data_IF_333608085454
#
_entry.id   IF_333608085454
#
_cell.length_a   1.000
_cell.length_b   1.000
_cell.length_c   1.000
_cell.angle_alpha   90.00
_cell.angle_beta   90.00
_cell.angle_gamma   90.00
#
_symmetry.space_group_name_H-M   'P 1'
#
loop_
_entity.id
_entity.type
_entity.pdbx_description
1 polymer ?
#
# COMPACT_ATOMS: atom_id res chain seq x y z
N UNK A 1 13.00 8.41 -27.46
CA UNK A 1 12.63 8.41 -26.39
C UNK A 1 11.59 9.50 -26.03
N UNK A 2 10.53 9.89 -26.97
CA UNK A 2 9.38 11.03 -26.69
C UNK A 2 8.13 10.21 -27.06
N UNK A 3 8.24 8.93 -27.77
CA UNK A 3 6.56 8.36 -28.13
C UNK A 3 6.83 7.60 -27.15
N UNK A 4 7.21 6.85 -25.87
CA UNK A 4 6.55 5.93 -24.84
C UNK A 4 6.01 7.12 -23.97
N UNK A 5 6.15 7.95 -23.58
CA UNK A 5 5.34 9.01 -22.72
C UNK A 5 4.29 9.66 -23.67
N UNK A 6 3.59 9.23 -24.41
CA UNK A 6 2.40 9.77 -24.69
C UNK A 6 1.78 8.47 -25.22
N UNK A 7 2.06 7.07 -24.81
CA UNK A 7 1.14 6.33 -25.04
C UNK A 7 0.46 5.73 -23.37
N UNK A 8 1.23 6.40 -22.36
CA UNK A 8 0.86 5.80 -20.89
C UNK A 8 -0.17 7.18 -21.05
N UNK A 9 -0.06 8.15 -21.51
CA UNK A 9 -1.17 9.53 -21.15
C UNK A 9 -2.45 9.38 -21.63
N UNK A 10 -2.36 8.04 -22.80
CA UNK A 10 -3.43 8.10 -23.45
C UNK A 10 -4.51 6.29 -22.74
N UNK A 11 -3.59 5.72 -22.10
CA UNK A 11 -4.68 5.16 -21.19
C UNK A 11 -5.21 5.66 -19.94
N UNK A 12 -4.22 6.36 -19.20
CA UNK A 12 -4.99 7.13 -17.97
C UNK A 12 -6.14 7.64 -18.34
N UNK A 13 -6.40 8.73 -19.69
CA UNK A 13 -7.61 9.07 -19.89
C UNK A 13 -8.53 8.50 -20.73
N UNK A 14 -8.33 7.33 -20.95
CA UNK A 14 -9.40 6.14 -21.37
C UNK A 14 -10.37 5.61 -20.50
N UNK A 15 -9.55 5.84 -19.35
CA UNK A 15 -10.37 5.25 -18.28
C UNK A 15 -11.26 5.80 -17.14
N UNK A 16 -11.06 7.21 -17.23
CA UNK A 16 -11.89 8.63 -16.93
C UNK A 16 -13.29 9.15 -17.58
N UNK A 17 -13.50 8.39 -18.61
CA UNK A 17 -14.87 8.77 -19.41
C UNK A 17 -15.93 7.69 -19.47
N UNK A 18 -15.81 6.76 -18.41
CA UNK A 18 -16.99 5.68 -18.52
C UNK A 18 -17.49 5.57 -16.90
N UNK A 19 -18.14 6.75 -16.36
CA UNK A 19 -19.11 6.13 -15.50
C UNK A 19 -19.08 7.85 -14.97
N UNK A 20 -19.98 8.80 -15.44
CA UNK A 20 -20.32 10.30 -14.91
C UNK A 20 -22.03 10.23 -14.69
N UNK A 21 -22.65 9.89 -13.50
CA UNK A 21 -24.26 9.69 -13.34
C UNK A 21 -24.30 9.26 -11.96
N UNK A 22 -24.26 10.41 -11.38
CA UNK A 22 -25.68 10.50 -10.11
C UNK A 22 -24.92 10.12 -8.85
N UNK A 23 -24.23 10.94 -8.29
CA UNK A 23 -23.50 11.16 -7.11
C UNK A 23 -24.11 12.99 -6.87
N UNK A 24 -25.26 13.10 -6.22
CA UNK A 24 -26.02 14.44 -5.60
C UNK A 24 -24.99 14.39 -4.17
N UNK A 25 -24.61 15.48 -4.19
CA UNK A 25 -23.74 16.18 -3.83
C UNK A 25 -24.54 17.37 -3.03
N UNK A 26 -25.09 17.02 -1.88
CA UNK A 26 -25.74 17.60 -0.35
C UNK A 26 -24.78 18.46 0.18
N UNK A 27 -24.34 19.88 -0.37
CA UNK A 27 -23.42 20.74 0.24
C UNK A 27 -24.40 21.16 1.30
N UNK A 28 -23.96 21.00 2.63
CA UNK A 28 -24.33 21.72 4.02
C UNK A 28 -23.65 22.72 4.32
N UNK A 29 -24.18 24.05 3.94
CA UNK A 29 -24.03 25.22 3.96
C UNK A 29 -23.84 25.31 5.50
N UNK A 30 -22.73 25.41 5.75
CA UNK A 30 -22.04 26.26 7.39
C UNK A 30 -22.17 26.97 7.73
N UNK A 31 -23.19 28.06 7.93
CA UNK A 31 -23.52 29.48 8.31
C UNK A 31 -22.51 29.95 9.51
N UNK A 32 -21.41 30.59 9.03
CA UNK A 32 -20.14 31.51 9.77
C UNK A 32 -20.95 32.39 11.61
N UNK A 33 -20.84 31.16 12.17
CA UNK A 33 -21.05 31.82 13.74
C UNK A 33 -19.62 32.84 13.76
N UNK A 34 -19.94 33.95 13.91
CA UNK A 34 -19.38 34.55 14.16
C UNK A 34 -19.58 35.27 16.10
N UNK A 35 -18.27 34.90 16.44
CA UNK A 35 -17.58 35.41 17.68
C UNK A 35 -16.11 35.48 18.02
N UNK A 36 -14.93 36.56 18.03
CA UNK A 36 -13.76 36.91 17.95
C UNK A 36 -14.20 37.26 19.58
N UNK A 37 -13.08 36.79 20.48
CA UNK A 37 -12.38 36.66 21.58
C UNK A 37 -11.40 36.18 21.56
N UNK A 38 -9.99 36.80 21.94
CA UNK A 38 -8.53 36.29 22.28
C UNK A 38 -8.24 35.27 23.33
N UNK A 39 -7.87 34.97 22.99
CA UNK A 39 -7.63 33.91 24.52
C UNK A 39 -7.55 32.33 24.21
N UNK A 40 -8.51 31.66 23.09
CA UNK A 40 -8.58 30.34 22.54
C UNK A 40 -7.73 29.93 21.52
N UNK A 41 -6.96 28.89 22.26
CA UNK A 41 -5.96 28.22 21.75
C UNK A 41 -7.43 27.46 20.67
N UNK A 42 -7.26 27.43 19.41
CA UNK A 42 -7.85 26.80 18.54
C UNK A 42 -7.03 25.17 18.09
N UNK A 43 -7.60 24.45 19.29
CA UNK A 43 -7.49 23.18 18.80
C UNK A 43 -7.68 22.59 17.92
N UNK A 44 -6.86 22.67 17.07
CA UNK A 44 -7.01 22.20 15.30
C UNK A 44 -7.20 20.54 15.16
N UNK A 45 -8.11 19.78 16.11
CA UNK A 45 -8.33 18.40 16.12
C UNK A 45 -8.29 18.35 14.41
N UNK A 46 -6.88 18.67 13.55
CA UNK A 46 -7.04 18.12 11.97
C UNK A 46 -6.89 16.71 12.37
N UNK A 47 -7.79 15.75 12.23
CA UNK A 47 -7.73 14.54 10.97
C UNK A 47 -6.84 13.86 11.78
N UNK A 48 -7.03 12.76 12.24
CA UNK A 48 -6.50 11.73 12.85
C UNK A 48 -6.51 10.43 11.88
N UNK A 49 -7.16 10.53 11.28
CA UNK A 49 -7.51 9.23 10.49
C UNK A 49 -7.52 9.00 9.40
N UNK A 50 -7.40 9.45 8.15
CA UNK A 50 -7.65 10.19 6.63
C UNK A 50 -6.24 9.78 6.11
N UNK A 51 -5.47 10.34 6.99
CA UNK A 51 -4.01 11.09 6.44
C UNK A 51 -2.87 9.83 6.98
N UNK A 52 -3.11 8.70 7.53
CA UNK A 52 -1.90 7.65 7.65
C UNK A 52 -1.80 6.89 6.40
N UNK A 53 -3.07 6.69 5.06
CA UNK A 53 -2.96 5.98 4.20
C UNK A 53 -3.51 4.42 3.98
N UNK A 54 -3.27 3.71 3.05
CA UNK A 54 -3.54 2.10 3.30
C UNK A 54 -2.76 1.59 4.05
N UNK A 55 -3.40 0.85 5.07
CA UNK A 55 -2.79 -0.40 5.46
C UNK A 55 -2.84 -1.63 5.51
N UNK A 56 -2.15 -2.21 5.88
CA UNK A 56 -2.19 -3.74 5.46
C UNK A 56 -2.52 -4.99 6.92
N UNK A 57 -4.10 -4.99 6.79
CA UNK A 57 -4.85 -5.66 8.17
C UNK A 57 -4.78 -7.43 8.18
N UNK A 58 -4.07 -7.52 7.48
CA UNK A 58 -4.42 -9.73 6.70
C UNK A 58 -3.51 -9.89 5.82
N UNK A 59 -3.14 -11.31 6.49
CA UNK A 59 -2.12 -11.57 4.92
C UNK A 59 -2.64 -13.09 4.58
N UNK A 60 -2.48 -13.33 3.36
CA UNK A 60 -3.23 -15.11 3.19
C UNK A 60 -2.21 -15.35 1.99
N UNK A 61 -2.81 -16.66 1.90
CA UNK A 61 -1.79 -17.39 0.55
C UNK A 61 -2.26 -17.03 -0.91
N UNK A 62 -3.35 -16.61 -0.53
CA UNK A 62 -3.58 -15.64 -1.98
C UNK A 62 -3.07 -14.25 -2.31
N UNK A 63 -2.95 -13.77 -1.30
CA UNK A 63 -3.49 -12.19 -1.68
C UNK A 63 -3.25 -11.31 -0.33
N UNK A 64 -3.55 -10.33 -0.15
CA UNK A 64 -3.55 -9.30 0.87
C UNK A 64 -5.12 -8.23 1.14
N UNK A 65 -5.20 -8.53 2.58
CA UNK A 65 -6.52 -7.57 3.29
C UNK A 65 -6.19 -6.24 3.58
N UNK A 66 -6.31 -4.89 3.30
CA UNK A 66 -6.51 -3.65 3.54
C UNK A 66 -7.28 -2.80 4.78
N UNK A 67 -6.96 -1.90 5.34
CA UNK A 67 -7.53 -1.59 6.50
C UNK A 67 -8.90 -0.85 5.65
N UNK A 68 -9.52 -0.43 5.20
CA UNK A 68 -10.64 -0.20 4.25
C UNK A 68 -11.49 -1.68 3.47
N UNK A 69 -11.27 -2.55 4.09
CA UNK A 69 -12.23 -3.58 3.97
C UNK A 69 -11.61 -4.25 2.46
N UNK A 70 -10.79 -3.64 1.53
CA UNK A 70 -10.37 -4.10 0.18
C UNK A 70 -9.76 -5.25 0.08
N UNK A 71 -9.63 -6.47 -0.83
CA UNK A 71 -8.99 -7.63 -0.63
C UNK A 71 -8.35 -6.97 -1.92
N UNK A 72 -6.67 -7.14 -2.19
CA UNK A 72 -6.04 -7.78 -3.22
C UNK A 72 -5.32 -9.17 -3.68
N UNK A 73 -6.12 -9.55 -4.67
CA UNK A 73 -5.62 -10.85 -4.89
C UNK A 73 -4.10 -10.99 -5.64
N UNK A 74 -3.38 -11.86 -4.92
CA UNK A 74 -2.18 -12.26 -5.79
C UNK A 74 -0.97 -10.99 -5.21
N UNK A 75 0.52 -11.12 -5.93
CA UNK A 75 1.37 -9.71 -6.15
C UNK A 75 0.58 -8.70 -6.33
N UNK A 76 1.46 -7.56 -5.29
CA UNK A 76 0.81 -5.88 -4.97
C UNK A 76 1.43 -5.23 -5.20
N UNK A 77 1.62 -4.11 -5.53
CA UNK A 77 2.91 -3.26 -5.23
C UNK A 77 1.37 -2.28 -4.21
N UNK A 78 1.98 -1.41 -2.86
CA UNK A 78 1.17 -0.59 -2.65
C UNK A 78 2.03 0.76 -2.00
N UNK A 79 1.02 1.54 -2.21
CA UNK A 79 1.59 3.04 -1.36
C UNK A 79 0.67 3.51 -0.54
N UNK A 80 1.04 4.64 -0.04
CA UNK A 80 -0.03 5.17 1.18
C UNK A 80 -1.30 5.35 0.45
N UNK A 81 -1.48 5.90 -0.56
CA UNK A 81 -2.77 6.27 -1.02
C UNK A 81 -3.08 5.27 -2.09
N UNK A 82 -2.57 4.28 -2.60
CA UNK A 82 -2.86 3.55 -4.26
C UNK A 82 -2.26 2.14 -4.20
N UNK A 83 -2.97 0.66 -4.57
CA UNK A 83 -2.50 -0.10 -4.45
C UNK A 83 -2.43 -0.29 -6.37
N UNK A 84 -1.68 -1.19 -6.58
CA UNK A 84 -1.34 -1.75 -8.35
C UNK A 84 -1.06 -3.17 -8.23
N UNK A 85 -1.62 -4.23 -9.48
CA UNK A 85 -1.38 -5.47 -9.24
C UNK A 85 0.17 -5.44 -9.61
N UNK A 86 0.63 -6.46 -9.33
CA UNK A 86 2.31 -6.49 -9.47
C UNK A 86 2.65 -7.84 -10.38
N UNK A 87 3.16 -7.53 -11.69
CA UNK A 87 3.05 -8.66 -12.49
C UNK A 87 4.58 -9.07 -12.36
N UNK A 88 4.37 -10.11 -11.76
CA UNK A 88 5.66 -11.04 -10.70
C UNK A 88 5.24 -12.18 -9.66
N UNK A 89 5.43 -13.44 -10.77
CA UNK A 89 4.85 -14.64 -10.03
C UNK A 89 5.93 -15.28 -8.57
N UNK A 90 7.20 -14.71 -9.24
CA UNK A 90 8.12 -15.69 -7.94
C UNK A 90 9.12 -14.67 -7.99
N UNK A 91 10.25 -14.91 -6.98
CA UNK A 91 10.84 -13.92 -6.93
C UNK A 91 12.00 -14.31 -7.70
N UNK A 92 11.90 -14.88 -8.84
CA UNK A 92 13.42 -15.21 -10.18
C UNK A 92 12.03 -13.89 -10.96
N UNK A 93 10.99 -13.41 -11.21
CA UNK A 93 10.65 -12.76 -12.13
C UNK A 93 10.97 -10.97 -11.71
N UNK A 94 11.73 -10.83 -10.75
CA UNK A 94 11.66 -9.70 -9.95
C UNK A 94 13.37 -9.32 -11.15
N UNK A 95 13.26 -8.44 -11.66
CA UNK A 95 13.86 -7.87 -13.06
C UNK A 95 14.04 -5.80 -12.74
N UNK A 96 14.90 -5.52 -13.40
CA UNK A 96 14.87 -4.04 -13.62
C UNK A 96 13.60 -3.56 -14.45
N UNK A 97 13.40 -4.20 -15.01
CA UNK A 97 11.91 -3.96 -15.58
C UNK A 97 10.95 -3.65 -15.20
N UNK A 98 10.44 -4.70 -14.49
CA UNK A 98 9.39 -5.12 -13.23
C UNK A 98 9.77 -4.11 -11.98
N UNK A 99 10.65 -3.72 -11.91
CA UNK A 99 11.22 -2.63 -10.57
C UNK A 99 10.92 -0.70 -11.30
N UNK A 100 11.16 -0.78 -12.24
CA UNK A 100 11.10 -0.08 -13.23
C UNK A 100 10.06 1.52 -13.29
N UNK A 101 8.58 1.49 -12.35
CA UNK A 101 7.57 1.71 -11.90
C UNK A 101 8.13 2.67 -10.80
N UNK A 102 9.25 2.03 -10.11
CA UNK A 102 9.60 3.14 -8.58
C UNK A 102 10.05 3.94 -9.28
N UNK A 103 11.07 4.46 -10.43
CA UNK A 103 11.67 5.59 -10.92
C UNK A 103 11.33 6.16 -11.68
N UNK A 104 9.89 5.88 -11.87
CA UNK A 104 9.21 7.39 -12.09
C UNK A 104 8.31 8.05 -11.17
N UNK A 105 8.37 7.73 -9.99
CA UNK A 105 7.80 8.69 -8.88
C UNK A 105 8.14 9.79 -8.55
N UNK A 106 7.22 10.44 -8.08
CA UNK A 106 7.36 11.80 -7.49
C UNK A 106 6.36 12.03 -6.66
N UNK A 107 7.01 12.14 -5.37
CA UNK A 107 8.35 12.43 -4.85
C UNK A 107 9.28 11.00 -5.01
N UNK A 108 10.33 11.34 -4.81
CA UNK A 108 11.52 10.16 -4.57
C UNK A 108 11.27 9.11 -3.16
N UNK A 109 10.96 7.90 -3.44
CA UNK A 109 10.37 7.03 -2.56
C UNK A 109 12.25 7.05 -1.80
N UNK A 110 11.82 7.06 0.00
CA UNK A 110 12.88 6.99 0.51
C UNK A 110 13.24 5.38 0.51
N UNK A 111 12.33 4.24 0.52
CA UNK A 111 12.88 3.29 1.02
C UNK A 111 11.24 2.47 0.51
N UNK A 112 11.86 1.31 -0.38
CA UNK A 112 10.71 0.35 -1.06
C UNK A 112 11.11 -0.65 -0.35
N UNK A 113 10.03 -1.44 0.40
CA UNK A 113 9.82 -2.68 1.07
C UNK A 113 9.54 -3.71 0.23
N UNK A 114 10.01 -4.94 0.10
CA UNK A 114 9.88 -5.69 -0.71
C UNK A 114 9.98 -7.45 0.02
N UNK A 115 8.48 -7.59 -0.01
CA UNK A 115 8.00 -9.17 0.37
C UNK A 115 8.20 -9.94 -0.13
N UNK A 116 9.23 -11.01 -0.10
CA UNK A 116 9.57 -12.22 -1.14
C UNK A 116 8.54 -13.61 -1.07
N UNK A 117 7.44 -13.19 -0.02
CA UNK A 117 6.70 -14.05 0.27
C UNK A 117 7.11 -14.75 1.41
N UNK A 118 7.71 -16.53 1.26
CA UNK A 118 8.15 -17.24 2.48
C UNK A 118 9.31 -16.86 3.13
N UNK A 119 10.57 -17.60 3.73
CA UNK A 119 11.78 -16.69 4.13
C UNK A 119 12.55 -17.02 2.86
N UNK A 120 13.14 -16.29 2.33
CA UNK A 120 14.53 -16.03 1.15
C UNK A 120 15.89 -17.61 1.37
N UNK A 121 16.14 -18.20 0.93
CA UNK A 121 17.25 -18.84 0.81
C UNK A 121 18.32 -18.66 -0.18
N UNK A 122 18.09 -18.15 -1.62
CA UNK A 122 18.86 -17.57 -2.64
C UNK A 122 18.70 -16.59 -2.69
N UNK A 123 19.63 -15.69 -2.30
CA UNK A 123 19.53 -14.31 -2.68
C UNK A 123 20.28 -13.78 -3.64
N UNK A 124 20.18 -14.81 -5.42
CA UNK A 124 20.95 -14.29 -6.45
C UNK A 124 20.13 -13.00 -7.17
N UNK A 125 19.18 -13.12 -6.60
CA UNK A 125 17.91 -12.30 -7.71
C UNK A 125 18.66 -10.83 -6.97
N UNK A 126 19.04 -10.90 -5.96
CA UNK A 126 19.33 -9.17 -5.46
C UNK A 126 20.65 -9.00 -6.69
N UNK A 127 21.65 -9.33 -6.61
CA UNK A 127 22.49 -9.26 -7.69
C UNK A 127 22.43 -8.72 -9.36
N UNK A 128 21.55 -9.20 -9.66
CA UNK A 128 20.58 -8.83 -11.16
C UNK A 128 20.24 -7.33 -10.86
N UNK A 129 19.41 -7.18 -9.52
CA UNK A 129 18.90 -6.19 -9.43
C UNK A 129 20.10 -4.64 -9.00
N UNK A 130 21.02 -5.41 -8.44
CA UNK A 130 21.22 -4.04 -7.29
C UNK A 130 22.26 -2.50 -8.67
N UNK A 131 22.73 -3.08 -9.82
CA UNK A 131 22.99 -2.23 -10.55
C UNK A 131 22.27 -0.89 -10.88
N UNK A 132 20.85 -1.87 -11.20
CA UNK A 132 19.58 -0.64 -11.20
C UNK A 132 19.00 -0.06 -10.00
N UNK A 133 19.13 -0.66 -8.58
CA UNK A 133 18.85 0.28 -8.02
C UNK A 133 19.61 1.05 -7.61
N UNK A 134 21.17 0.84 -7.70
CA UNK A 134 22.26 2.20 -7.57
C UNK A 134 22.32 2.95 -8.27
N UNK A 135 21.98 2.58 -9.84
CA UNK A 135 21.48 3.93 -10.83
C UNK A 135 20.45 4.68 -10.73
N UNK A 136 18.90 4.16 -10.17
CA UNK A 136 18.08 4.96 -9.93
C UNK A 136 17.90 5.58 -8.31
N UNK A 137 19.19 5.39 -7.29
CA UNK A 137 19.03 5.35 -6.59
C UNK A 137 17.96 5.18 -5.49
N UNK A 138 17.50 3.88 -5.78
CA UNK A 138 16.35 3.38 -4.76
C UNK A 138 17.01 2.39 -3.69
N UNK A 139 16.18 2.73 -2.40
CA UNK A 139 16.71 2.12 -0.95
C UNK A 139 16.06 0.82 -1.56
N UNK A 140 16.06 -0.36 -1.09
CA UNK A 140 15.56 -1.77 -1.26
C UNK A 140 15.83 -2.37 0.18
N UNK A 141 14.62 -2.75 1.05
CA UNK A 141 14.68 -3.38 1.97
C UNK A 141 14.08 -5.26 1.97
N UNK A 142 14.97 -5.74 1.90
CA UNK A 142 14.07 -7.27 1.56
C UNK A 142 13.48 -7.50 2.56
N UNK A 143 12.49 -8.31 2.97
CA UNK A 143 11.91 -9.40 4.31
C UNK A 143 10.91 -10.33 3.86
N UNK A 144 10.92 -11.33 4.61
CA UNK A 144 9.54 -12.02 4.36
C UNK A 144 8.23 -11.29 4.61
N UNK A 145 7.53 -11.72 3.50
CA UNK A 145 6.30 -10.85 3.58
C UNK A 145 5.29 -10.62 4.98
N UNK A 146 5.43 -11.19 5.93
CA UNK A 146 4.61 -10.87 7.10
C UNK A 146 5.45 -9.75 7.65
N UNK A 147 6.92 -9.88 8.10
CA UNK A 147 7.74 -8.28 8.07
C UNK A 147 7.75 -7.57 7.17
N UNK A 148 7.97 -7.58 5.84
CA UNK A 148 7.58 -6.77 4.97
C UNK A 148 5.87 -5.77 5.32
N UNK A 149 5.23 -6.63 5.66
CA UNK A 149 3.87 -5.81 5.64
C UNK A 149 3.93 -4.65 6.88
N UNK A 150 4.19 -5.44 8.23
CA UNK A 150 4.81 -4.71 9.14
C UNK A 150 5.24 -3.20 9.06
N UNK A 151 6.54 -3.69 8.41
CA UNK A 151 7.96 -2.65 7.95
C UNK A 151 7.18 -1.39 7.02
N UNK A 152 6.35 -1.97 6.16
CA UNK A 152 5.38 -0.88 5.41
C UNK A 152 4.49 -0.16 6.13
N UNK A 153 3.58 -1.03 7.16
CA UNK A 153 2.84 -0.17 8.10
C UNK A 153 3.35 0.96 8.62
N UNK A 154 4.64 0.57 9.08
CA UNK A 154 5.33 1.23 10.39
C UNK A 154 5.79 3.03 9.69
N UNK A 155 6.39 2.69 8.55
CA UNK A 155 7.12 3.17 8.06
C UNK A 155 6.13 4.31 7.48
N UNK A 156 5.08 3.78 6.69
CA UNK A 156 3.84 4.68 6.21
C UNK A 156 3.00 5.32 7.43
N UNK A 157 2.99 4.74 8.19
CA UNK A 157 2.50 5.31 9.44
C UNK A 157 3.44 6.40 10.14
N UNK A 158 4.75 6.70 9.94
CA UNK A 158 5.93 7.61 10.23
C UNK A 158 5.53 8.70 8.90
N UNK A 159 4.62 8.46 8.10
CA UNK A 159 4.26 9.75 6.51
C UNK A 159 5.67 9.43 5.68
N UNK A 160 6.61 8.65 6.04
CA UNK A 160 7.79 8.47 4.59
C UNK A 160 7.57 8.56 3.10
N UNK A 161 8.00 8.35 2.64
CA UNK A 161 7.70 7.94 0.80
C UNK A 161 8.01 6.34 0.91
N UNK A 162 7.18 5.94 1.29
CA UNK A 162 7.45 4.30 1.45
C UNK A 162 6.71 3.54 -0.16
N UNK A 163 7.22 2.56 -0.23
CA UNK A 163 6.17 1.79 -1.16
C UNK A 163 6.45 0.00 -0.98
N UNK A 164 5.34 -0.64 -0.71
CA UNK A 164 5.31 -2.14 -0.63
C UNK A 164 5.39 -2.73 -1.93
N UNK A 165 6.70 -3.60 -2.13
CA UNK A 165 6.19 -4.59 -3.36
C UNK A 165 6.19 -6.22 -2.81
N UNK A 166 4.97 -6.15 -2.57
CA UNK A 166 4.43 -8.22 -2.13
C UNK A 166 4.36 -9.15 -2.75
N UNK A 167 4.82 -10.48 -2.16
CA UNK A 167 4.74 -11.62 -2.98
C UNK A 167 3.69 -11.89 -1.48
N UNK A 168 2.40 -12.84 -2.08
CA UNK A 168 1.82 -13.52 -1.06
C UNK A 168 2.80 -15.08 -0.54
N UNK A 169 2.75 -14.97 1.07
CA UNK A 169 3.48 -16.19 1.16
C UNK A 169 2.73 -17.28 0.60
N UNK A 170 3.22 -18.97 0.41
CA UNK A 170 2.78 -19.73 0.23
C UNK A 170 2.48 -20.36 1.31
N UNK A 171 3.15 -20.17 2.60
CA UNK A 171 2.84 -20.54 3.84
C UNK A 171 2.14 -19.85 4.65
N UNK A 172 1.58 -19.97 5.72
CA UNK A 172 1.16 -19.19 6.43
C UNK A 172 1.35 -20.16 7.95
N UNK A 173 2.03 -19.11 9.00
CA UNK A 173 2.52 -19.44 10.20
C UNK A 173 1.49 -18.77 11.18
N UNK A 174 0.52 -19.42 11.31
CA UNK A 174 0.03 -18.96 12.24
C UNK A 174 -0.17 -19.20 13.82
N UNK A 175 -0.25 -17.66 14.08
CA UNK A 175 0.15 -17.57 15.82
C UNK A 175 -1.19 -18.17 16.93
N UNK A 176 -0.27 -18.37 17.71
CA UNK A 176 -1.72 -18.38 18.88
C UNK A 176 -2.58 -17.32 18.77
N UNK A 177 -1.98 -15.86 18.99
CA UNK A 177 -2.76 -14.90 18.95
C UNK A 177 -3.97 -14.70 17.78
N UNK A 178 -3.43 -15.15 16.64
CA UNK A 178 -4.60 -15.27 15.12
C UNK A 178 -5.30 -15.80 15.22
N UNK A 179 -5.43 -17.20 16.40
CA UNK A 179 -6.09 -17.97 16.49
C UNK A 179 -7.24 -17.73 17.09
N UNK A 180 -6.39 -16.83 18.38
CA UNK A 180 -7.75 -15.85 19.60
C UNK A 180 -8.56 -14.92 19.32
N UNK A 181 -7.80 -14.35 18.09
CA UNK A 181 -8.68 -13.07 17.24
C UNK A 181 -9.60 -13.45 16.27
N UNK A 182 -9.09 -14.89 15.86
CA UNK A 182 -10.50 -15.28 14.51
C UNK A 182 -11.79 -16.08 15.98
N UNK A 183 -11.28 -16.64 17.11
CA UNK A 183 -12.00 -17.18 17.90
C UNK A 183 -12.89 -16.32 18.78
N UNK A 184 -12.30 -15.24 19.06
CA UNK A 184 -13.39 -13.67 19.10
C UNK A 184 -14.15 -13.42 18.54
N UNK A 185 -14.23 -13.41 17.30
CA UNK A 185 -14.10 -12.78 15.97
C UNK A 185 -15.80 -13.38 15.47
N UNK A 186 -15.83 -14.94 15.59
CA UNK A 186 -16.30 -15.73 15.82
C UNK A 186 -17.55 -15.49 16.48
N UNK A 187 -17.50 -15.42 17.83
CA UNK A 187 -17.86 -15.33 18.83
C UNK A 187 -18.95 -13.77 19.02
N UNK A 188 -18.04 -12.53 18.76
CA UNK A 188 -18.68 -11.41 18.48
C UNK A 188 -19.90 -11.60 17.60
N UNK A 189 -20.03 -12.89 16.53
CA UNK A 189 -21.07 -12.45 15.22
C UNK A 189 -22.13 -13.60 15.89
N UNK A 190 -21.58 -14.07 16.75
CA UNK A 190 -22.75 -15.14 17.81
C UNK A 190 -23.59 -14.38 18.64
N UNK A 191 -23.14 -13.46 19.47
CA UNK A 191 -23.54 -12.62 19.93
C UNK A 191 -24.27 -11.50 19.56
N UNK A 192 -24.49 -11.24 18.52
CA UNK A 192 -25.40 -10.42 17.61
C UNK A 192 -27.01 -10.59 17.20
N UNK A 193 -27.19 -12.08 17.97
CA UNK A 193 -28.49 -12.23 17.93
C UNK A 193 -28.98 -12.36 19.24
#
# INVERSE_FOLDING_TARGET
MLTFCKTIQKITNKILQQNVRWLSVTASRVAPKSYQGDGKTTLNILNTEADLGLMINGISSVGFRLNNDMTVLGPMVIFPRSVLAWNVGSIDDITPETLSLFTVLEPKLDIIVLGVGDKLEDYSFYKKILPFMKKHRLNLEVLPTEQACATFNFLNSEGRYVAGALLPPQTLQTTDDDLLKTKLRYQNLYELD
#
